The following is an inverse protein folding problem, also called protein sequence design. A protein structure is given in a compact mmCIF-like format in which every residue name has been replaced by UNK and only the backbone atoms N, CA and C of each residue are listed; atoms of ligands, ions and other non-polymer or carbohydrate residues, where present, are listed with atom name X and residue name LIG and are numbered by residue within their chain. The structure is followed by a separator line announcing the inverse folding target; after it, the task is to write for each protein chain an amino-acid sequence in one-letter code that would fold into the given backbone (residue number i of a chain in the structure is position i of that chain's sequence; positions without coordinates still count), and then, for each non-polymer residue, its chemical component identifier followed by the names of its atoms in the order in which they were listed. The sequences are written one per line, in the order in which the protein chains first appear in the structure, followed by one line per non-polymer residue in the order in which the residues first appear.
data_IF_531286411965
#
_entry.id   IF_531286411965
#
_cell.length_a   1.000
_cell.length_b   1.000
_cell.length_c   1.000
_cell.angle_alpha   90.00
_cell.angle_beta   90.00
_cell.angle_gamma   90.00
#
_symmetry.space_group_name_H-M   'P 1'
#
loop_
_entity.id
_entity.type
_entity.pdbx_description
1 polymer ?
#
# COMPACT_ATOMS: atom_id res chain seq x y z
N UNK A 1 74.15 -15.77 -42.71
CA UNK A 1 73.04 -16.15 -43.73
C UNK A 1 71.87 -16.34 -43.03
N UNK A 2 70.81 -16.54 -42.81
CA UNK A 2 69.47 -15.65 -43.87
C UNK A 2 68.62 -15.35 -43.02
N UNK A 3 68.41 -13.58 -43.10
CA UNK A 3 67.12 -12.56 -43.55
C UNK A 3 65.93 -13.18 -43.09
N UNK A 4 65.57 -11.99 -42.60
CA UNK A 4 65.03 -10.52 -42.88
C UNK A 4 63.21 -10.76 -42.54
N UNK A 5 62.46 -9.99 -41.72
CA UNK A 5 62.48 -8.38 -41.94
C UNK A 5 61.77 -8.04 -41.02
N UNK A 6 61.65 -7.03 -40.19
CA UNK A 6 61.27 -5.21 -40.33
C UNK A 6 59.77 -5.49 -41.12
N UNK A 7 59.15 -4.61 -40.31
CA UNK A 7 59.08 -2.72 -39.95
C UNK A 7 58.22 -2.67 -38.66
N UNK A 8 58.57 -1.88 -38.18
CA UNK A 8 58.66 -0.26 -38.30
C UNK A 8 57.44 0.46 -37.62
N UNK A 9 57.40 0.90 -36.27
CA UNK A 9 57.52 2.48 -36.83
C UNK A 9 56.37 3.37 -36.55
N UNK A 10 56.15 4.85 -35.99
CA UNK A 10 56.87 5.40 -35.16
C UNK A 10 55.52 6.31 -34.62
N UNK A 11 55.24 6.87 -33.31
CA UNK A 11 55.58 7.67 -33.34
C UNK A 11 55.42 9.02 -33.61
N UNK A 12 55.43 10.34 -32.65
CA UNK A 12 55.23 10.64 -31.30
C UNK A 12 54.69 12.19 -31.39
N UNK A 13 54.59 13.05 -30.63
CA UNK A 13 54.41 14.35 -30.07
C UNK A 13 52.81 14.91 -29.74
N UNK A 14 52.44 15.55 -28.48
CA UNK A 14 52.87 16.39 -27.54
C UNK A 14 52.66 17.57 -27.92
N UNK A 15 51.85 18.62 -27.31
CA UNK A 15 52.02 20.08 -26.79
C UNK A 15 50.88 20.67 -26.50
N UNK A 16 50.70 21.03 -25.50
CA UNK A 16 50.36 22.55 -24.85
C UNK A 16 48.56 22.99 -25.17
N UNK A 17 48.08 23.20 -24.27
CA UNK A 17 46.80 23.94 -24.05
C UNK A 17 46.68 25.29 -23.92
N UNK A 18 44.97 25.67 -24.09
CA UNK A 18 44.45 26.67 -23.74
C UNK A 18 43.01 26.92 -23.17
N UNK A 19 42.85 27.70 -22.53
CA UNK A 19 41.69 27.77 -21.89
C UNK A 19 40.45 28.56 -22.44
N UNK A 20 39.59 28.34 -23.41
CA UNK A 20 38.96 29.71 -23.82
C UNK A 20 37.08 29.30 -23.31
N UNK A 21 37.10 30.11 -22.88
CA UNK A 21 35.46 30.25 -22.71
C UNK A 21 34.41 30.52 -24.03
N UNK A 22 33.09 29.59 -23.53
CA UNK A 22 31.66 29.99 -23.97
C UNK A 22 31.63 30.58 -25.56
N UNK A 23 30.64 30.00 -26.80
CA UNK A 23 29.41 30.32 -26.64
C UNK A 23 28.96 29.55 -27.79
N UNK A 24 27.34 29.31 -27.71
CA UNK A 24 26.58 28.65 -28.78
C UNK A 24 26.65 28.76 -29.91
N UNK A 25 26.76 27.83 -30.49
CA UNK A 25 25.04 27.21 -31.42
C UNK A 25 24.94 26.20 -32.73
N UNK A 26 24.19 25.14 -32.19
CA UNK A 26 23.35 24.48 -33.77
C UNK A 26 24.01 22.87 -33.95
N UNK A 27 22.89 22.25 -33.49
CA UNK A 27 22.80 20.94 -34.51
C UNK A 27 23.25 19.72 -34.55
N UNK A 28 22.92 19.03 -34.54
CA UNK A 28 23.12 17.49 -34.70
C UNK A 28 22.71 16.37 -34.01
N UNK A 29 20.86 16.11 -34.16
CA UNK A 29 20.15 15.10 -33.66
C UNK A 29 21.25 13.56 -33.50
N UNK A 30 20.79 12.86 -32.39
CA UNK A 30 19.41 12.43 -32.44
C UNK A 30 18.49 12.20 -30.96
N UNK A 31 17.49 12.82 -30.20
CA UNK A 31 16.52 12.77 -29.76
C UNK A 31 16.48 11.21 -29.62
N UNK A 32 16.54 10.11 -28.97
CA UNK A 32 16.32 9.47 -28.40
C UNK A 32 14.88 9.43 -27.86
N UNK A 33 13.82 9.64 -28.64
CA UNK A 33 12.98 9.43 -27.99
C UNK A 33 12.64 7.72 -27.44
N UNK A 34 12.13 7.81 -26.02
CA UNK A 34 12.17 6.80 -25.26
C UNK A 34 10.40 7.06 -25.18
N UNK A 35 9.90 6.10 -26.20
CA UNK A 35 8.82 5.48 -26.10
C UNK A 35 8.49 4.79 -25.11
N UNK A 36 8.06 5.23 -23.87
CA UNK A 36 7.39 4.32 -22.56
C UNK A 36 6.24 3.91 -23.32
N UNK A 37 6.89 2.22 -23.66
CA UNK A 37 6.48 1.07 -24.07
C UNK A 37 5.51 0.70 -23.04
N UNK A 38 4.38 1.54 -22.72
CA UNK A 38 3.71 0.63 -22.04
C UNK A 38 2.98 -0.77 -22.41
N UNK A 39 3.47 -1.43 -21.28
CA UNK A 39 3.02 -3.08 -21.45
C UNK A 39 2.37 -3.22 -20.72
N UNK A 40 0.35 -3.49 -21.48
CA UNK A 40 -0.75 -3.55 -20.40
C UNK A 40 -0.55 -4.78 -19.32
N UNK A 41 -0.46 -4.72 -18.22
CA UNK A 41 -1.02 -5.25 -17.49
C UNK A 41 -2.29 -5.36 -17.19
N UNK A 42 -2.86 -6.23 -17.58
CA UNK A 42 -4.79 -6.74 -16.96
C UNK A 42 -5.12 -6.82 -15.77
N UNK A 43 -6.10 -6.48 -15.44
CA UNK A 43 -6.93 -6.67 -14.08
C UNK A 43 -6.31 -5.82 -12.87
N UNK A 44 -6.84 -5.25 -11.95
CA UNK A 44 -8.44 -5.18 -12.18
C UNK A 44 -8.76 -3.72 -11.26
N UNK A 45 -9.39 -2.96 -12.19
CA UNK A 45 -10.77 -1.97 -11.76
C UNK A 45 -10.16 -0.79 -12.42
N UNK A 46 -10.67 0.17 -12.67
CA UNK A 46 -10.40 1.44 -13.70
C UNK A 46 -9.62 2.53 -12.72
N UNK A 47 -8.30 2.91 -13.54
CA UNK A 47 -7.51 4.04 -13.05
C UNK A 47 -6.49 4.39 -12.27
N UNK A 48 -5.48 2.86 -12.11
CA UNK A 48 -4.38 3.20 -11.25
C UNK A 48 -3.46 2.21 -12.11
N UNK A 49 -2.74 2.68 -13.32
CA UNK A 49 -1.77 2.54 -13.92
C UNK A 49 -0.17 2.60 -13.67
N UNK A 50 0.21 2.29 -13.18
CA UNK A 50 2.08 2.50 -12.61
C UNK A 50 2.68 2.51 -13.86
N UNK A 51 3.25 3.66 -14.51
CA UNK A 51 3.94 3.57 -15.57
C UNK A 51 5.60 3.07 -15.08
N UNK A 52 5.80 1.94 -15.32
CA UNK A 52 7.75 0.98 -15.59
C UNK A 52 8.57 1.03 -16.53
N UNK A 53 10.04 2.27 -16.87
CA UNK A 53 10.61 2.13 -17.27
C UNK A 53 11.44 1.05 -17.58
N UNK A 54 11.58 0.74 -18.94
CA UNK A 54 11.78 -0.67 -19.47
C UNK A 54 13.62 -1.25 -18.79
N UNK A 55 14.25 0.57 -18.55
CA UNK A 55 15.64 0.11 -18.54
C UNK A 55 16.31 0.17 -17.35
N UNK A 56 16.79 -0.81 -16.70
CA UNK A 56 17.09 -0.76 -15.24
C UNK A 56 19.33 -0.74 -15.28
N UNK A 57 19.67 0.16 -16.26
CA UNK A 57 21.23 1.01 -15.60
C UNK A 57 21.39 2.54 -15.35
N UNK A 58 21.97 2.45 -14.37
CA UNK A 58 22.84 3.71 -13.92
C UNK A 58 22.33 4.46 -13.34
N UNK A 59 22.90 4.54 -12.07
CA UNK A 59 23.21 5.37 -10.67
C UNK A 59 22.17 6.40 -10.50
N UNK A 60 21.15 7.09 -11.06
CA UNK A 60 19.96 8.27 -10.95
C UNK A 60 18.79 7.94 -10.94
N UNK A 61 18.65 8.40 -10.13
CA UNK A 61 16.82 8.40 -9.95
C UNK A 61 15.93 8.90 -10.70
N UNK A 62 14.69 8.53 -10.96
CA UNK A 62 13.89 9.17 -12.54
C UNK A 62 12.80 9.37 -11.03
N UNK A 63 12.44 10.66 -10.85
CA UNK A 63 11.08 11.12 -9.91
C UNK A 63 10.25 11.74 -11.04
N UNK A 64 8.58 11.32 -10.67
CA UNK A 64 7.95 11.91 -12.10
C UNK A 64 6.58 12.00 -11.33
N UNK A 65 5.96 13.52 -12.03
CA UNK A 65 4.45 13.59 -11.69
C UNK A 65 3.78 13.18 -12.58
N UNK A 66 2.36 12.36 -12.16
CA UNK A 66 1.57 12.42 -12.84
C UNK A 66 0.42 13.99 -13.48
N UNK A 67 -0.64 14.06 -14.21
CA UNK A 67 -1.64 14.84 -14.35
C UNK A 67 -1.89 15.72 -12.95
N UNK A 68 -1.95 16.56 -12.74
CA UNK A 68 -3.01 17.38 -11.36
C UNK A 68 -1.97 17.26 -10.27
N UNK A 69 -0.65 16.82 -10.19
CA UNK A 69 0.08 16.72 -9.07
C UNK A 69 0.72 17.05 -9.68
N UNK A 70 1.58 17.63 -7.79
CA UNK A 70 2.72 18.25 -7.44
C UNK A 70 3.67 18.26 -6.04
N UNK A 71 4.57 17.81 -6.02
CA UNK A 71 4.92 17.68 -4.81
C UNK A 71 6.80 17.48 -4.69
N UNK A 72 7.21 17.52 -3.71
CA UNK A 72 8.36 18.01 -2.89
C UNK A 72 8.95 16.59 -2.85
N UNK A 73 10.19 16.20 -3.52
CA UNK A 73 11.09 15.00 -3.03
C UNK A 73 12.47 15.69 -2.77
N UNK A 74 12.65 14.96 -1.41
CA UNK A 74 14.29 15.45 -1.07
C UNK A 74 14.91 14.04 -0.49
N UNK A 75 16.24 13.67 -1.10
CA UNK A 75 17.37 12.79 -0.24
C UNK A 75 17.84 13.67 0.90
N UNK A 76 18.17 12.63 1.87
CA UNK A 76 18.24 12.59 3.03
C UNK A 76 19.60 13.43 3.08
N UNK A 77 19.54 14.27 3.96
CA UNK A 77 21.07 15.85 4.09
C UNK A 77 21.32 16.21 2.55
N UNK A 78 20.43 16.16 1.39
CA UNK A 78 20.63 16.60 0.10
C UNK A 78 19.99 17.91 -0.27
N UNK A 79 19.71 18.20 -1.48
CA UNK A 79 18.79 19.05 -2.06
C UNK A 79 17.67 18.16 -2.27
N UNK A 80 16.66 19.57 -2.12
CA UNK A 80 15.28 19.19 -2.20
C UNK A 80 15.33 19.90 -3.78
N UNK A 81 14.12 18.76 -4.27
CA UNK A 81 13.54 19.32 -5.78
C UNK A 81 12.53 19.07 -5.51
N UNK A 82 11.38 20.46 -6.50
CA UNK A 82 10.39 20.38 -6.44
C UNK A 82 9.61 19.56 -7.66
N UNK A 83 8.91 18.81 -7.65
CA UNK A 83 8.34 18.38 -8.90
C UNK A 83 6.80 18.66 -9.40
N UNK A 84 6.68 19.45 -10.58
CA UNK A 84 5.26 20.23 -11.65
C UNK A 84 4.38 18.68 -12.03
N UNK A 85 3.30 19.06 -11.99
CA UNK A 85 2.82 18.38 -13.11
C UNK A 85 3.18 17.95 -14.42
N UNK A 86 2.92 16.33 -14.86
CA UNK A 86 3.48 16.24 -15.83
C UNK A 86 5.09 16.27 -16.01
N UNK A 87 5.42 16.31 -15.27
CA UNK A 87 6.91 16.99 -15.32
C UNK A 87 8.37 15.63 -14.77
N UNK A 88 9.24 15.13 -14.81
CA UNK A 88 10.11 14.01 -14.26
C UNK A 88 11.53 14.56 -14.07
N UNK A 89 12.08 14.30 -13.21
CA UNK A 89 13.65 14.84 -12.76
C UNK A 89 14.65 14.01 -12.40
N UNK A 90 15.38 13.15 -13.05
CA UNK A 90 16.79 12.55 -12.84
C UNK A 90 17.35 13.32 -11.45
N UNK A 91 17.56 12.49 -10.88
CA UNK A 91 18.57 13.18 -9.61
C UNK A 91 19.23 11.93 -9.32
N UNK A 92 20.39 12.67 -8.42
CA UNK A 92 21.69 11.49 -8.07
C UNK A 92 20.97 10.54 -7.32
N UNK A 93 21.61 9.65 -7.17
CA UNK A 93 21.31 8.03 -6.20
C UNK A 93 21.47 8.34 -4.75
N UNK A 94 20.53 8.91 -4.04
CA UNK A 94 20.33 8.66 -2.89
C UNK A 94 19.39 7.42 -2.04
N UNK A 95 20.32 6.22 -1.41
CA UNK A 95 18.81 5.21 -0.68
C UNK A 95 18.14 5.54 -0.10
N UNK A 96 17.82 6.99 0.58
CA UNK A 96 16.99 7.37 1.29
C UNK A 96 16.05 8.94 0.85
N UNK A 97 14.94 8.97 0.35
CA UNK A 97 14.06 9.57 -0.19
C UNK A 97 13.24 10.20 0.68
N UNK A 98 12.37 11.08 0.90
CA UNK A 98 11.09 11.53 1.94
C UNK A 98 10.51 12.49 0.56
N UNK A 99 9.25 12.24 -0.14
CA UNK A 99 8.70 12.58 -0.93
C UNK A 99 7.48 13.20 0.32
N UNK A 100 6.93 14.65 0.35
CA UNK A 100 5.75 15.52 1.36
C UNK A 100 4.97 16.15 0.06
N UNK A 101 3.81 16.83 0.65
CA UNK A 101 3.06 17.84 -0.05
C UNK A 101 2.37 17.06 -0.77
N UNK A 102 1.82 15.70 -0.77
CA UNK A 102 0.72 14.88 -1.31
C UNK A 102 -0.18 15.27 -1.61
N UNK A 103 -0.61 16.12 -2.41
CA UNK A 103 -2.55 16.39 -2.42
C UNK A 103 -3.28 15.73 -2.61
N UNK A 104 -3.30 15.24 -3.81
CA UNK A 104 -4.47 14.52 -4.34
C UNK A 104 -4.00 12.53 -4.49
N UNK A 105 -2.91 13.17 -5.52
CA UNK A 105 -2.51 11.42 -6.04
C UNK A 105 -0.93 12.29 -6.11
N UNK A 106 0.01 10.55 -6.20
CA UNK A 106 1.88 10.91 -6.19
C UNK A 106 1.86 9.55 -6.86
N UNK A 107 2.70 9.62 -7.55
CA UNK A 107 3.51 8.55 -7.86
C UNK A 107 4.96 8.58 -8.03
N UNK A 108 5.77 7.71 -7.96
CA UNK A 108 7.49 7.59 -8.24
C UNK A 108 7.80 6.09 -8.20
N UNK A 109 8.79 6.32 -8.77
CA UNK A 109 9.53 5.05 -9.29
C UNK A 109 11.02 4.94 -9.19
N UNK A 110 11.30 3.83 -7.90
CA UNK A 110 12.96 4.37 -7.75
C UNK A 110 13.59 2.84 -8.44
N UNK A 111 14.71 2.79 -9.19
CA UNK A 111 15.13 2.00 -9.38
C UNK A 111 16.85 1.90 -8.97
N UNK A 112 17.39 0.71 -8.93
CA UNK A 112 18.91 0.75 -9.10
C UNK A 112 19.46 -0.57 -9.71
N UNK A 113 20.40 -1.01 -9.48
CA UNK A 113 20.75 -2.34 -10.03
C UNK A 113 20.29 -3.51 -9.84
N UNK A 114 19.98 -3.68 -8.24
CA UNK A 114 19.23 -4.92 -7.84
C UNK A 114 18.00 -4.23 -7.04
N UNK A 115 17.66 -3.16 -6.88
CA UNK A 115 16.35 -3.00 -6.17
C UNK A 115 15.39 -2.03 -7.22
N UNK A 116 13.98 -2.33 -7.14
CA UNK A 116 12.91 -1.44 -7.50
C UNK A 116 12.26 -1.43 -6.45
N UNK A 117 11.58 0.23 -6.46
CA UNK A 117 10.52 0.06 -5.82
C UNK A 117 9.58 1.36 -6.81
N UNK A 118 8.49 1.30 -6.80
CA UNK A 118 7.37 2.09 -6.72
C UNK A 118 6.50 2.48 -5.96
N UNK A 119 5.89 3.32 -5.86
CA UNK A 119 4.41 3.84 -5.32
C UNK A 119 3.41 4.50 -6.25
N UNK A 120 1.99 4.56 -5.97
CA UNK A 120 0.97 5.28 -6.20
C UNK A 120 0.32 5.72 -5.08
N UNK A 121 0.41 6.65 -4.51
CA UNK A 121 -0.86 6.92 -3.32
C UNK A 121 -1.22 8.25 -3.61
N UNK A 122 -3.10 8.08 -3.19
CA UNK A 122 -4.05 9.28 -3.13
C UNK A 122 -4.17 9.84 -2.00
N UNK A 123 -4.38 10.93 -1.35
CA UNK A 123 -4.71 11.73 -0.28
C UNK A 123 -3.81 11.36 0.73
N UNK A 124 -2.25 10.40 0.49
CA UNK A 124 -1.20 10.01 1.55
C UNK A 124 -0.62 11.86 1.59
N UNK A 125 0.17 11.92 3.21
CA UNK A 125 0.57 13.22 3.58
C UNK A 125 2.24 13.17 3.26
N UNK A 126 2.69 12.07 3.42
CA UNK A 126 3.96 11.49 2.95
C UNK A 126 4.76 10.40 2.53
N UNK A 127 5.75 9.78 1.78
CA UNK A 127 6.14 9.05 1.37
C UNK A 127 7.68 8.61 1.73
N UNK A 128 7.69 7.84 2.88
CA UNK A 128 9.67 7.75 3.11
C UNK A 128 10.04 6.25 2.65
N UNK A 129 11.12 6.74 1.96
CA UNK A 129 11.79 5.11 0.91
C UNK A 129 13.17 4.94 1.71
N UNK A 130 13.95 4.03 2.01
CA UNK A 130 14.57 3.84 2.02
C UNK A 130 14.76 2.31 1.32
N UNK A 131 15.61 2.26 0.05
CA UNK A 131 15.69 1.15 -0.88
C UNK A 131 16.68 0.16 0.07
N UNK A 132 17.24 0.13 1.03
CA UNK A 132 17.64 -0.77 2.04
C UNK A 132 17.12 -1.63 3.08
N UNK A 133 15.21 -0.91 3.36
CA UNK A 133 14.51 -1.26 4.07
C UNK A 133 12.96 -1.57 3.72
N UNK A 134 12.81 -0.49 2.77
CA UNK A 134 11.72 -0.51 2.71
C UNK A 134 11.23 0.96 1.74
N UNK A 135 9.79 0.94 1.73
CA UNK A 135 8.91 2.28 1.85
C UNK A 135 7.65 2.35 3.29
N UNK A 136 7.73 3.08 3.56
CA UNK A 136 6.57 4.15 4.79
C UNK A 136 5.82 4.81 4.02
N UNK A 137 4.76 4.77 3.71
CA UNK A 137 3.44 5.75 3.74
C UNK A 137 2.53 6.31 4.68
N UNK A 138 2.47 7.63 5.04
CA UNK A 138 1.64 8.24 5.93
C UNK A 138 0.58 8.85 5.51
N UNK A 139 -0.59 8.71 6.16
CA UNK A 139 -1.80 9.93 6.43
C UNK A 139 -3.02 9.29 6.84
N UNK A 140 -3.97 10.23 6.57
CA UNK A 140 -5.29 10.27 8.07
C UNK A 140 -6.23 9.21 6.93
N UNK A 141 -5.80 9.20 5.62
CA UNK A 141 -6.50 8.31 4.75
C UNK A 141 -6.16 7.97 3.53
N UNK A 142 -5.66 6.96 2.81
CA UNK A 142 -5.16 7.07 1.57
C UNK A 142 -5.25 5.61 0.80
N UNK A 143 -5.21 5.39 -0.05
CA UNK A 143 -5.12 4.48 -1.32
C UNK A 143 -3.88 4.52 -1.47
N UNK A 144 -3.18 3.23 -2.23
CA UNK A 144 -2.50 2.93 -2.57
C UNK A 144 -1.99 1.58 -3.44
N UNK A 145 -1.01 2.21 -4.49
CA UNK A 145 -0.12 0.87 -4.76
C UNK A 145 1.16 0.83 -4.56
N UNK A 146 1.72 -0.19 -4.37
CA UNK A 146 3.12 -0.64 -4.54
C UNK A 146 3.48 -1.51 -5.33
N UNK A 147 4.88 -1.11 -5.63
CA UNK A 147 5.52 -2.51 -6.45
C UNK A 147 6.76 -2.06 -5.60
N UNK A 148 7.50 -3.55 -5.50
CA UNK A 148 8.57 -3.82 -5.10
C UNK A 148 9.11 -5.03 -5.43
N UNK A 149 10.55 -5.10 -5.74
CA UNK A 149 11.50 -6.33 -5.90
C UNK A 149 12.09 -6.62 -4.69
N UNK A 150 11.51 -7.99 -3.94
CA UNK A 150 12.27 -8.25 -3.32
C UNK A 150 13.91 -8.90 -2.72
N UNK A 151 14.40 -8.17 -2.09
CA UNK A 151 16.21 -8.46 -2.01
C UNK A 151 16.76 -9.80 -2.52
N UNK A 152 16.10 -10.74 -3.26
CA UNK A 152 16.40 -12.07 -3.80
C UNK A 152 15.55 -12.47 -5.32
N UNK A 153 14.72 -11.85 -5.25
CA UNK A 153 13.50 -12.16 -6.16
C UNK A 153 14.15 -11.52 -7.28
N UNK A 154 14.06 -12.36 -8.72
CA UNK A 154 13.75 -11.90 -9.61
C UNK A 154 12.89 -11.07 -10.10
N UNK A 155 11.59 -10.78 -9.03
CA UNK A 155 10.04 -10.96 -9.55
C UNK A 155 9.59 -9.83 -8.89
N UNK A 156 8.88 -8.99 -9.57
CA UNK A 156 8.26 -7.74 -8.74
C UNK A 156 6.55 -8.29 -8.40
N UNK A 157 6.49 -7.97 -6.91
CA UNK A 157 5.01 -8.10 -6.48
C UNK A 157 4.80 -6.46 -6.52
N UNK A 158 3.33 -6.38 -6.83
CA UNK A 158 2.19 -5.12 -6.50
C UNK A 158 1.28 -5.13 -5.62
N UNK A 159 1.39 -4.84 -4.86
CA UNK A 159 0.15 -4.70 -3.66
C UNK A 159 -0.34 -3.25 -3.43
N UNK A 160 -1.93 -3.82 -3.53
CA UNK A 160 -2.22 -2.30 -3.46
C UNK A 160 -3.90 -2.77 -2.10
N UNK A 161 -4.04 -1.42 -1.77
CA UNK A 161 -5.28 -1.37 -0.60
C UNK A 161 -5.58 -0.09 -0.09
N UNK A 162 -6.34 0.39 1.15
CA UNK A 162 -6.54 1.38 1.56
C UNK A 162 -6.31 2.03 3.02
N UNK A 163 -5.88 2.44 3.59
CA UNK A 163 -5.38 2.27 4.80
C UNK A 163 -5.39 3.93 5.47
N UNK A 164 -5.32 3.99 6.78
CA UNK A 164 -5.51 5.16 7.61
C UNK A 164 -4.43 5.08 9.03
N UNK A 165 -3.74 5.98 9.35
CA UNK A 165 -1.92 5.92 9.56
C UNK A 165 -1.06 5.39 8.86
N UNK A 166 -0.07 5.21 9.73
CA UNK A 166 1.67 4.60 9.10
C UNK A 166 1.26 3.15 8.86
N UNK A 167 1.62 2.74 7.73
CA UNK A 167 2.25 1.81 7.00
C UNK A 167 3.35 1.91 6.42
N UNK A 168 4.78 0.21 6.91
CA UNK A 168 5.89 -0.01 6.24
C UNK A 168 5.67 -1.02 5.60
N UNK A 169 6.02 -1.07 4.12
CA UNK A 169 6.41 -2.04 3.24
C UNK A 169 7.64 -2.47 3.28
N UNK A 170 8.15 -3.45 4.23
CA UNK A 170 9.71 -3.93 4.48
C UNK A 170 9.98 -5.17 3.57
N UNK A 171 11.24 -5.18 3.74
CA UNK A 171 11.89 -6.22 3.23
C UNK A 171 12.33 -7.53 3.89
N UNK A 172 11.82 -8.65 3.89
CA UNK A 172 11.97 -10.08 4.77
C UNK A 172 12.48 -10.64 3.97
N UNK A 173 13.65 -10.85 3.66
CA UNK A 173 14.46 -11.90 2.75
C UNK A 173 14.08 -11.91 1.52
N UNK A 174 13.43 -12.84 0.71
CA UNK A 174 12.62 -13.13 -0.09
C UNK A 174 11.23 -12.27 -0.21
N UNK A 175 10.56 -12.36 0.68
CA UNK A 175 9.22 -11.93 1.07
C UNK A 175 9.37 -10.16 1.67
N UNK A 176 8.38 -9.29 1.40
CA UNK A 176 7.59 -8.05 1.86
C UNK A 176 6.85 -8.36 3.44
N UNK A 177 7.16 -7.71 4.23
CA UNK A 177 6.92 -7.38 5.41
C UNK A 177 5.85 -6.02 5.58
N UNK A 178 4.44 -6.36 5.71
CA UNK A 178 3.67 -5.04 5.33
C UNK A 178 3.30 -4.93 7.22
N UNK A 179 3.58 -3.88 7.91
CA UNK A 179 3.39 -3.68 8.85
C UNK A 179 2.66 -1.89 8.80
N UNK A 180 1.56 -2.33 10.00
CA UNK A 180 1.08 -0.90 9.94
C UNK A 180 0.62 -0.17 11.52
N UNK A 181 0.36 0.67 11.94
CA UNK A 181 -0.54 1.33 13.35
C UNK A 181 -1.53 0.35 13.44
N UNK A 182 -2.69 -0.22 12.43
CA UNK A 182 -3.56 -0.10 12.51
C UNK A 182 -3.94 -1.31 11.72
N UNK A 183 -5.39 -2.24 11.74
CA UNK A 183 -5.38 -3.43 10.75
C UNK A 183 -5.24 -3.00 8.92
N UNK A 184 -4.76 -3.89 8.84
CA UNK A 184 -4.06 -3.71 6.98
C UNK A 184 -5.24 -3.57 6.12
N UNK A 185 -6.37 -4.79 6.72
CA UNK A 185 -7.67 -4.53 5.82
C UNK A 185 -7.84 -5.53 4.68
N UNK A 186 -8.00 -5.02 3.42
CA UNK A 186 -8.34 -5.49 2.55
C UNK A 186 -7.38 -5.28 1.34
N UNK A 187 -6.19 -5.90 1.31
CA UNK A 187 -5.14 -5.66 0.76
C UNK A 187 -5.16 -7.11 -1.15
N UNK A 188 -4.70 -6.48 -2.26
CA UNK A 188 -4.61 -6.84 -3.06
C UNK A 188 -3.19 -7.18 -3.53
N UNK A 189 -2.51 -8.34 -3.94
CA UNK A 189 -1.23 -8.89 -4.28
C UNK A 189 -1.52 -9.28 -5.44
N UNK A 190 -0.28 -8.61 -6.42
CA UNK A 190 -0.11 -9.18 -8.11
C UNK A 190 1.06 -9.66 -7.78
N UNK A 191 1.90 -10.74 -8.22
CA UNK A 191 3.08 -11.18 -7.94
C UNK A 191 3.36 -11.21 -9.91
N UNK A 192 4.04 -11.03 -10.28
CA UNK A 192 4.76 -11.14 -11.65
C UNK A 192 4.53 -12.18 -12.16
N UNK A 193 3.54 -12.43 -13.42
CA UNK A 193 3.15 -13.47 -14.40
C UNK A 193 2.59 -14.71 -13.22
N UNK A 194 1.88 -14.57 -12.21
CA UNK A 194 1.38 -15.65 -11.26
C UNK A 194 -0.47 -15.37 -11.35
N UNK A 195 -0.91 -13.96 -11.24
CA UNK A 195 -1.89 -13.72 -10.97
C UNK A 195 -2.05 -12.83 -10.05
N UNK A 196 -3.45 -12.24 -9.71
CA UNK A 196 -3.48 -11.28 -8.84
C UNK A 196 -4.82 -12.05 -7.77
N UNK A 197 -4.31 -11.52 -6.38
CA UNK A 197 -5.29 -12.19 -5.13
C UNK A 197 -5.46 -11.06 -3.90
N UNK A 198 -6.81 -11.32 -4.09
CA UNK A 198 -7.18 -10.17 -2.45
C UNK A 198 -7.25 -10.92 -1.50
N UNK A 199 -7.23 -10.09 -0.41
CA UNK A 199 -7.12 -11.04 0.89
C UNK A 199 -7.36 -10.06 1.99
N UNK A 200 -8.52 -10.22 2.86
CA UNK A 200 -8.61 -9.65 4.16
C UNK A 200 -7.51 -10.16 5.18
N UNK A 201 -6.78 -9.02 5.83
CA UNK A 201 -5.98 -9.00 6.82
C UNK A 201 -6.40 -8.70 7.93
N UNK A 202 -6.94 -9.30 8.64
CA UNK A 202 -6.83 -9.02 10.17
C UNK A 202 -6.13 -8.73 11.12
N UNK A 203 -4.75 -8.11 10.53
CA UNK A 203 -3.64 -7.89 11.83
C UNK A 203 -3.15 -6.79 11.19
N UNK A 204 -2.20 -5.52 12.00
CA UNK A 204 -1.34 -4.89 12.13
C UNK A 204 -0.10 -5.35 10.70
N UNK A 205 0.21 -6.54 10.83
CA UNK A 205 1.71 -6.92 10.02
C UNK A 205 1.23 -8.39 9.48
N UNK A 206 1.41 -8.45 8.01
CA UNK A 206 1.76 -9.21 7.50
C UNK A 206 2.71 -9.79 6.27
N UNK A 207 3.15 -10.93 5.78
CA UNK A 207 4.12 -11.45 4.97
C UNK A 207 3.63 -11.83 4.32
N UNK A 208 3.99 -10.83 2.90
CA UNK A 208 3.58 -11.06 1.34
C UNK A 208 4.69 -11.91 0.69
N UNK A 209 4.40 -12.98 0.60
CA UNK A 209 5.53 -14.42 -0.72
C UNK A 209 6.08 -13.81 -1.97
N UNK A 210 6.51 -14.08 -2.35
CA UNK A 210 7.15 -14.09 -3.37
C UNK A 210 6.04 -14.64 -4.73
N UNK A 211 5.63 -15.49 -4.35
CA UNK A 211 4.46 -16.91 -5.03
C UNK A 211 3.23 -15.74 -5.10
N UNK A 212 2.51 -14.70 -4.01
CA UNK A 212 1.99 -13.92 -4.02
C UNK A 212 0.52 -14.12 -3.29
N UNK A 213 1.56 -15.50 -2.14
CA UNK A 213 0.65 -16.15 -0.81
C UNK A 213 0.77 -15.12 -0.29
N UNK A 214 -0.25 -14.95 1.13
CA UNK A 214 -0.28 -14.03 2.05
C UNK A 214 -0.14 -15.08 3.79
N UNK A 215 0.63 -14.39 4.45
CA UNK A 215 0.48 -15.43 5.90
C UNK A 215 1.35 -14.09 7.06
N UNK A 216 0.70 -14.58 7.95
CA UNK A 216 0.78 -13.79 9.24
C UNK A 216 1.95 -13.50 10.01
N UNK A 217 2.79 -12.93 10.76
CA UNK A 217 4.24 -13.19 11.22
C UNK A 217 4.19 -14.27 11.94
N UNK A 218 3.76 -15.31 12.73
CA UNK A 218 3.68 -16.25 13.01
C UNK A 218 3.12 -17.26 12.07
N UNK A 219 3.18 -17.12 11.00
CA UNK A 219 3.75 -18.26 9.87
C UNK A 219 2.42 -18.78 9.54
N UNK A 220 0.70 -18.25 9.94
CA UNK A 220 -0.47 -18.67 9.37
C UNK A 220 -0.68 -18.08 8.40
N UNK A 221 -1.25 -18.86 7.36
CA UNK A 221 -1.53 -18.55 6.31
C UNK A 221 -3.04 -17.61 5.90
N UNK A 222 -3.28 -16.77 5.41
CA UNK A 222 -4.24 -15.96 4.80
C UNK A 222 -4.33 -17.05 3.96
N UNK A 223 -5.90 -16.90 3.89
CA UNK A 223 -6.61 -17.04 2.65
C UNK A 223 -7.05 -16.56 1.66
N UNK A 224 -6.46 -16.63 -0.14
CA UNK A 224 -7.44 -15.88 -0.79
C UNK A 224 -8.82 -15.46 -0.46
N UNK A 225 -9.45 -14.50 -0.77
CA UNK A 225 -11.03 -14.25 -1.32
C UNK A 225 -11.11 -14.98 -2.49
N UNK A 226 -12.42 -15.57 -2.35
CA UNK A 226 -13.22 -16.63 -3.69
C UNK A 226 -13.73 -14.94 -4.68
N UNK A 227 -13.86 -15.36 -5.17
CA UNK A 227 -14.58 -14.17 -6.88
C UNK A 227 -16.04 -13.88 -5.83
N UNK A 228 -16.67 -14.80 -5.50
CA UNK A 228 -18.01 -14.62 -4.95
C UNK A 228 -17.93 -13.60 -3.58
N UNK A 229 -16.60 -13.26 -2.82
CA UNK A 229 -16.38 -12.31 -1.74
C UNK A 229 -15.89 -11.67 -2.31
N UNK A 230 -15.23 -11.17 -3.59
CA UNK A 230 -14.89 -10.43 -4.97
C UNK A 230 -16.36 -9.35 -5.55
N UNK A 231 -17.03 -10.14 -5.74
CA UNK A 231 -18.24 -9.76 -6.81
C UNK A 231 -18.88 -8.82 -5.36
N UNK A 232 -18.68 -9.10 -4.21
CA UNK A 232 -19.23 -8.75 -2.60
C UNK A 232 -18.31 -7.18 -2.68
N UNK A 233 -17.35 -6.80 -3.26
CA UNK A 233 -16.56 -6.19 -2.93
C UNK A 233 -17.61 -4.41 -2.55
N UNK A 234 -18.70 -4.42 -3.09
CA UNK A 234 -19.61 -4.08 -3.48
C UNK A 234 -20.94 -4.24 -2.68
N UNK A 235 -20.98 -5.39 -2.39
CA UNK A 235 -22.52 -6.81 -1.97
C UNK A 235 -22.44 -7.01 -0.66
N UNK A 236 -21.13 -7.17 -0.02
CA UNK A 236 -20.98 -7.13 1.38
C UNK A 236 -20.40 -5.98 1.41
N UNK A 237 -21.44 -5.01 1.69
CA UNK A 237 -21.99 -4.53 3.10
C UNK A 237 -21.89 -5.10 3.95
N UNK A 238 -21.15 -5.44 4.66
CA UNK A 238 -20.97 -5.47 6.27
C UNK A 238 -20.56 -3.86 5.99
N UNK A 239 -22.12 -3.26 5.90
CA UNK A 239 -22.63 -2.00 6.20
C UNK A 239 -21.76 -1.94 7.22
N UNK A 240 -21.11 -0.99 7.46
CA UNK A 240 -20.32 -0.60 8.88
C UNK A 240 -21.30 0.30 9.72
N UNK A 241 -21.99 -1.15 10.42
CA UNK A 241 -23.78 -1.04 11.15
C UNK A 241 -23.05 -0.08 12.57
N UNK A 242 -21.75 -0.56 12.96
CA UNK A 242 -21.34 0.27 14.22
C UNK A 242 -20.81 1.96 13.57
N UNK A 243 -20.97 2.46 12.79
CA UNK A 243 -20.70 3.49 12.34
C UNK A 243 -19.32 4.15 12.72
N UNK A 244 -18.64 3.12 12.66
CA UNK A 244 -16.83 4.21 13.63
C UNK A 244 -16.00 2.90 12.31
N UNK A 245 -14.95 4.12 12.44
CA UNK A 245 -13.26 3.97 11.55
C UNK A 245 -12.56 3.43 12.75
N UNK A 246 -12.78 3.66 13.83
CA UNK A 246 -11.87 3.54 15.08
C UNK A 246 -11.09 1.87 14.87
N UNK A 247 -9.69 2.66 14.83
CA UNK A 247 -8.09 1.24 14.16
C UNK A 247 -8.61 0.34 15.64
N UNK A 248 -8.78 0.92 16.93
CA UNK A 248 -9.01 0.25 17.74
C UNK A 248 -10.39 0.27 18.74
N UNK A 249 -10.40 -0.61 19.57
CA UNK A 249 -12.05 -0.90 20.51
C UNK A 249 -11.70 -0.94 21.67
N UNK A 250 -12.33 -0.60 22.65
CA UNK A 250 -12.20 -0.49 24.07
C UNK A 250 -12.78 -0.98 24.78
N UNK A 251 -13.35 -1.72 26.11
CA UNK A 251 -14.57 -2.31 26.38
C UNK A 251 -14.01 -2.52 27.90
N UNK A 252 -14.77 -2.05 28.61
CA UNK A 252 -15.15 -2.21 30.23
C UNK A 252 -16.07 -3.34 30.83
N UNK A 253 -15.58 -4.95 30.05
CA UNK A 253 -15.87 -5.94 30.04
C UNK A 253 -15.16 -7.32 29.95
N UNK A 254 -15.97 -8.52 29.59
CA UNK A 254 -15.42 -9.87 29.15
C UNK A 254 -14.66 -9.26 27.74
N UNK A 255 -13.51 -9.26 27.38
CA UNK A 255 -12.72 -9.22 26.32
C UNK A 255 -13.37 -10.14 25.70
N UNK A 256 -13.31 -11.38 25.85
CA UNK A 256 -13.49 -12.66 24.35
C UNK A 256 -15.13 -12.59 24.52
N UNK A 257 -15.52 -11.84 24.97
CA UNK A 257 -17.36 -11.86 24.59
C UNK A 257 -17.32 -10.73 23.86
N UNK A 258 -16.76 -9.82 23.75
CA UNK A 258 -16.63 -8.69 23.11
C UNK A 258 -16.22 -9.04 21.86
N UNK A 259 -15.17 -9.28 21.80
CA UNK A 259 -14.33 -9.98 20.50
C UNK A 259 -15.08 -10.78 19.95
N UNK A 260 -15.33 -11.60 20.49
CA UNK A 260 -16.64 -12.38 19.58
C UNK A 260 -17.56 -12.23 18.84
N UNK A 261 -18.15 -11.17 19.64
CA UNK A 261 -19.18 -10.41 19.51
C UNK A 261 -19.34 -9.62 18.01
N UNK A 262 -18.58 -8.77 18.01
CA UNK A 262 -17.96 -7.84 16.87
C UNK A 262 -17.22 -8.67 15.29
N UNK A 263 -16.45 -9.72 16.33
CA UNK A 263 -15.84 -10.47 14.94
C UNK A 263 -16.04 -11.90 14.56
N UNK A 264 -17.04 -12.31 15.28
CA UNK A 264 -17.76 -13.95 15.01
C UNK A 264 -19.17 -13.69 14.13
N UNK A 265 -19.36 -12.78 13.79
CA UNK A 265 -20.94 -12.57 13.61
C UNK A 265 -20.78 -11.17 12.26
N UNK A 266 -22.09 -11.07 11.45
CA UNK A 266 -22.63 -10.70 10.44
C UNK A 266 -23.95 -10.06 11.23
N UNK A 267 -23.93 -8.84 10.88
CA UNK A 267 -25.41 -7.86 11.44
C UNK A 267 -25.84 -7.63 9.95
N UNK A 268 -27.16 -8.71 10.17
CA UNK A 268 -27.87 -7.97 8.49
C UNK A 268 -29.70 -8.05 8.86
N UNK A 269 -30.65 -8.60 8.02
CA UNK A 269 -31.66 -8.37 7.89
C UNK A 269 -32.70 -7.67 8.75
N UNK A 270 -32.35 -6.33 8.53
CA UNK A 270 -33.01 -5.34 9.61
C UNK A 270 -34.56 -5.48 9.48
N UNK A 271 -35.31 -5.67 8.77
CA UNK A 271 -36.49 -5.39 8.23
C UNK A 271 -37.32 -6.76 9.41
N UNK A 272 -36.48 -7.99 9.40
CA UNK A 272 -36.82 -9.29 10.05
C UNK A 272 -36.67 -8.86 11.57
N UNK A 273 -35.53 -8.33 11.80
CA UNK A 273 -35.20 -8.13 13.00
C UNK A 273 -36.15 -7.05 14.13
N UNK A 274 -36.40 -5.84 13.13
CA UNK A 274 -37.20 -4.59 13.34
C UNK A 274 -38.83 -4.83 13.67
N UNK A 275 -38.77 -6.51 13.50
CA UNK A 275 -40.59 -6.72 13.60
C UNK A 275 -40.69 -7.94 14.64
N UNK A 276 -39.22 -8.04 15.63
CA UNK A 276 -39.29 -9.15 16.60
C UNK A 276 -39.34 -8.31 17.83
N UNK A 277 -39.16 -7.14 18.09
CA UNK A 277 -39.17 -6.39 18.63
C UNK A 277 -38.48 -6.38 20.14
N UNK A 278 -38.54 -5.41 21.22
CA UNK A 278 -37.36 -5.27 22.23
C UNK A 278 -38.31 -6.66 22.73
N UNK A 279 -37.17 -7.52 23.04
CA UNK A 279 -36.95 -9.18 23.64
C UNK A 279 -36.63 -8.41 25.52
N UNK A 280 -36.42 -9.73 26.03
CA UNK A 280 -35.38 -9.24 27.60
C UNK A 280 -34.27 -9.32 26.90
N UNK A 281 -32.95 -8.24 27.32
CA UNK A 281 -32.09 -8.52 27.11
C UNK A 281 -30.84 -9.67 27.22
N UNK A 282 -30.02 -10.49 26.95
CA UNK A 282 -29.20 -11.45 27.16
C UNK A 282 -28.15 -10.74 27.69
N UNK A 283 -27.61 -9.91 26.55
CA UNK A 283 -25.97 -8.96 26.87
C UNK A 283 -26.32 -7.86 26.42
N UNK A 284 -25.38 -7.00 26.66
CA UNK A 284 -25.64 -5.31 26.20
C UNK A 284 -23.63 -4.85 26.48
N UNK A 285 -22.91 -4.71 25.52
CA UNK A 285 -21.94 -4.55 25.65
C UNK A 285 -21.31 -3.08 24.88
N UNK A 286 -20.51 -2.41 25.27
CA UNK A 286 -20.25 -0.94 25.41
C UNK A 286 -18.82 -0.66 24.72
N UNK A 287 -18.66 0.09 23.56
CA UNK A 287 -17.38 0.08 22.38
C UNK A 287 -17.03 1.02 22.83
N UNK A 288 -15.72 1.77 23.22
CA UNK A 288 -15.23 2.75 22.88
C UNK A 288 -14.04 3.04 22.52
N UNK A 289 -13.66 4.17 22.06
CA UNK A 289 -12.42 4.58 21.15
C UNK A 289 -11.44 4.81 22.06
N UNK A 290 -10.12 5.00 21.66
CA UNK A 290 -8.84 4.95 22.34
C UNK A 290 -9.00 6.95 23.23
N UNK A 291 -9.60 7.46 22.72
CA UNK A 291 -10.33 8.45 23.80
C UNK A 291 -11.02 8.80 24.95
N UNK A 292 -11.47 7.59 25.31
CA UNK A 292 -12.59 6.95 26.33
C UNK A 292 -13.91 6.94 25.50
N UNK A 293 -14.35 7.33 24.68
CA UNK A 293 -15.42 7.97 24.01
C UNK A 293 -16.48 6.71 23.81
N UNK A 294 -17.25 6.83 23.54
CA UNK A 294 -18.50 5.59 23.93
C UNK A 294 -18.61 5.57 21.99
N UNK A 295 -18.10 4.65 21.34
CA UNK A 295 -18.51 4.43 20.00
C UNK A 295 -20.11 4.08 19.29
N UNK A 296 -19.83 2.86 20.56
CA UNK A 296 -21.52 2.04 20.04
C UNK A 296 -21.61 1.11 21.13
N UNK A 297 -22.74 0.85 21.02
CA UNK A 297 -23.46 -0.39 21.62
C UNK A 297 -23.85 -1.54 21.04
N UNK A 298 -23.17 -2.82 21.68
CA UNK A 298 -24.31 -4.57 20.84
C UNK A 298 -25.37 -4.91 22.20
N UNK A 299 -26.54 -4.47 21.94
CA UNK A 299 -27.54 -5.15 22.88
C UNK A 299 -27.89 -6.62 22.27
N UNK A 300 -27.56 -7.64 22.83
CA UNK A 300 -28.64 -9.22 22.26
C UNK A 300 -29.69 -9.22 22.86
N UNK A 301 -30.71 -9.88 22.38
CA UNK A 301 -31.89 -10.40 23.30
C UNK A 301 -31.67 -11.86 23.14
N UNK A 302 -32.43 -12.36 24.05
CA UNK A 302 -32.99 -13.21 24.16
C UNK A 302 -34.26 -14.06 22.95
N UNK A 303 -34.45 -13.40 22.34
CA UNK A 303 -35.46 -13.84 20.94
C UNK A 303 -34.54 -14.11 19.91
N UNK A 304 -33.71 -15.04 20.22
CA UNK A 304 -33.08 -15.83 19.20
C UNK A 304 -31.93 -14.96 18.56
N UNK A 305 -31.04 -14.65 17.38
CA UNK A 305 -30.01 -14.02 16.92
C UNK A 305 -30.65 -12.84 16.65
N UNK A 306 -31.57 -11.87 17.95
CA UNK A 306 -31.69 -10.61 17.31
C UNK A 306 -30.61 -9.64 18.21
N UNK A 307 -29.74 -8.79 17.45
CA UNK A 307 -29.04 -7.63 17.95
C UNK A 307 -29.87 -6.53 17.41
N UNK A 308 -29.48 -5.45 19.03
CA UNK A 308 -29.25 -3.54 18.46
C UNK A 308 -27.92 -3.30 18.51
N UNK A 309 -27.90 -2.33 17.43
CA UNK A 309 -26.68 -1.38 17.20
C UNK A 309 -27.17 0.07 18.00
N UNK A 310 -26.42 0.36 18.76
CA UNK A 310 -26.79 1.77 19.09
C UNK A 310 -25.38 2.64 18.92
N UNK A 311 -25.33 3.67 17.88
CA UNK A 311 -24.53 4.10 17.68
C UNK A 311 -24.08 5.57 18.24
N UNK A 312 -22.52 6.26 18.11
CA UNK A 312 -22.70 7.19 19.28
C UNK A 312 -23.18 8.79 18.15
N UNK A 313 -23.44 8.52 17.18
CA UNK A 313 -24.26 9.47 16.42
C UNK A 313 -26.04 9.57 16.66
N UNK A 314 -26.72 8.77 17.56
CA UNK A 314 -27.61 8.48 17.86
C UNK A 314 -28.40 7.55 17.12
N UNK A 315 -28.15 6.80 15.92
CA UNK A 315 -28.65 5.98 15.03
C UNK A 315 -28.78 4.07 16.08
N UNK A 316 -30.11 4.25 15.54
CA UNK A 316 -30.27 2.87 16.48
C UNK A 316 -31.13 1.41 15.60
N UNK A 317 -30.12 0.35 15.57
CA UNK A 317 -30.97 -0.09 14.34
C UNK A 317 -30.90 -1.53 14.93
N UNK A 318 -31.12 -2.48 14.55
CA UNK A 318 -32.18 -4.01 14.53
C UNK A 318 -31.30 -4.85 13.60
N UNK A 319 -30.79 -5.78 13.84
CA UNK A 319 -30.26 -6.76 12.92
C UNK A 319 -30.67 -8.20 13.29
N UNK A 320 -30.49 -9.11 12.69
CA UNK A 320 -30.38 -11.01 12.52
C UNK A 320 -28.75 -11.14 12.75
N UNK A 321 -28.18 -11.50 13.45
CA UNK A 321 -26.86 -11.98 13.89
C UNK A 321 -26.56 -13.32 13.52
N UNK A 322 -25.83 -13.60 12.29
CA UNK A 322 -25.33 -14.59 11.97
C UNK A 322 -23.87 -15.05 11.86
N UNK A 323 -23.44 -16.04 12.17
CA UNK A 323 -22.36 -16.62 12.92
C UNK A 323 -21.48 -16.71 11.61
N UNK A 324 -20.00 -16.16 11.62
CA UNK A 324 -19.25 -16.16 10.32
C UNK A 324 -17.66 -15.95 11.21
N UNK A 325 -17.58 -17.15 11.15
CA UNK A 325 -15.78 -17.72 11.70
C UNK A 325 -14.86 -16.39 10.92
N UNK A 326 -14.14 -15.78 11.54
CA UNK A 326 -13.37 -14.99 10.69
C UNK A 326 -13.20 -14.00 9.75
N UNK A 327 -14.13 -13.32 10.59
CA UNK A 327 -14.97 -12.32 10.11
C UNK A 327 -14.21 -10.77 10.78
N UNK A 328 -12.96 -11.34 12.21
CA UNK A 328 -12.43 -10.21 12.73
C UNK A 328 -11.61 -8.98 11.91
N UNK A 329 -12.39 -7.97 12.20
CA UNK A 329 -12.46 -6.65 11.85
C UNK A 329 -11.40 -5.51 12.81
N UNK A 330 -12.02 -5.56 13.74
CA UNK A 330 -11.56 -4.76 14.93
C UNK A 330 -10.83 -5.63 16.24
N UNK A 331 -9.24 -5.09 16.48
CA UNK A 331 -9.10 -5.34 17.68
C UNK A 331 -9.41 -4.66 18.67
N UNK A 332 -9.94 -5.70 19.67
CA UNK A 332 -10.61 -5.17 21.09
C UNK A 332 -9.53 -5.24 22.20
N UNK A 333 -9.65 -4.55 23.01
CA UNK A 333 -8.83 -3.96 24.37
C UNK A 333 -9.63 -3.92 25.34
N UNK A 334 -9.41 -4.64 26.49
CA UNK A 334 -9.95 -3.49 28.00
C UNK A 334 -9.89 -2.43 28.03
N UNK A 335 -10.77 -1.69 28.74
CA UNK A 335 -10.08 -0.68 29.69
C UNK A 335 -9.18 -0.61 30.88
#
# INVERSE_FOLDING_TARGET
MKRFALSAAVAAALIIGVSIYAVETGYGKTETESTVSAKETESADDGYTIVIPDNNEGADITISASEGTSFTASARGGKTYSITENDSVTVPFSKNWTITDLSDEAQASLSSENTYTAFKVSNAESVNIDLSQGVTLDGDKYDYVLTMTPKKSAKKINISGSLTGSMTAGYSGKDILLDSSLVLGNITVAPENVGTHSYLVNSTSCVVHADGTVSLENGTSVSPLSDENLENKGITSVQNVFHTISPALFVSGSLAEAESLINDYVYGDEKTASALGDGAVSKSIQYYGETGSLLFTITVFENGNHARISTSDGEVHDYIMEAQEGAHCYPVFCL
#
